data_IF_565460379306
#
_entry.id   IF_565460379306
#
_cell.length_a   1.000
_cell.length_b   1.000
_cell.length_c   1.000
_cell.angle_alpha   90.00
_cell.angle_beta   90.00
_cell.angle_gamma   90.00
#
_symmetry.space_group_name_H-M   'P 1'
#
loop_
_entity.id
_entity.type
_entity.pdbx_description
1 polymer ?
#
# COMPACT_ATOMS: atom_id res chain seq x y z
N UNK A 1 -11.83 -67.83 -44.82
CA UNK A 1 -12.23 -66.51 -44.26
C UNK A 1 -11.52 -66.03 -43.28
N UNK A 2 -10.42 -65.12 -43.29
CA UNK A 2 -9.13 -64.89 -42.37
C UNK A 2 -9.93 -63.34 -42.18
N UNK A 3 -10.64 -62.91 -40.86
CA UNK A 3 -10.01 -61.45 -40.34
C UNK A 3 -9.05 -60.90 -39.97
N UNK A 4 -8.49 -60.00 -40.73
CA UNK A 4 -7.39 -58.96 -40.51
C UNK A 4 -7.67 -57.91 -39.51
N UNK A 5 -6.98 -58.19 -38.06
CA UNK A 5 -7.30 -57.45 -37.57
C UNK A 5 -6.12 -56.03 -37.88
N UNK A 6 -6.45 -54.87 -38.53
CA UNK A 6 -5.51 -53.80 -38.21
C UNK A 6 -5.14 -53.64 -37.03
N UNK A 7 -3.92 -53.64 -36.40
CA UNK A 7 -3.10 -52.81 -35.29
C UNK A 7 -3.53 -51.20 -35.92
N UNK A 8 -3.93 -50.35 -34.55
CA UNK A 8 -2.94 -48.98 -34.98
C UNK A 8 -1.89 -48.49 -35.17
N UNK A 9 -1.23 -47.68 -36.17
CA UNK A 9 -0.04 -47.44 -36.95
C UNK A 9 0.08 -46.93 -35.59
N UNK A 10 1.86 -47.05 -34.89
CA UNK A 10 2.29 -46.35 -34.19
C UNK A 10 2.32 -44.81 -34.27
N UNK A 11 2.02 -44.12 -35.68
CA UNK A 11 1.80 -42.54 -35.83
C UNK A 11 0.61 -42.36 -35.20
N UNK A 12 -0.56 -43.28 -35.14
CA UNK A 12 -1.83 -42.70 -34.63
C UNK A 12 -1.75 -42.65 -33.05
N UNK A 13 -1.05 -43.19 -32.35
CA UNK A 13 -0.45 -43.58 -31.50
C UNK A 13 -0.26 -42.04 -30.73
N UNK A 14 1.39 -41.75 -31.93
CA UNK A 14 2.09 -40.76 -31.26
C UNK A 14 1.07 -39.34 -31.49
N UNK A 15 0.27 -39.18 -32.41
CA UNK A 15 -0.71 -38.31 -32.95
C UNK A 15 -1.11 -37.98 -31.79
N UNK A 16 -1.84 -39.08 -30.85
CA UNK A 16 -3.18 -39.23 -30.02
C UNK A 16 -2.11 -38.41 -28.69
N UNK A 17 -1.14 -39.22 -28.28
CA UNK A 17 -0.39 -38.65 -27.07
C UNK A 17 -0.27 -37.29 -27.00
N UNK A 18 0.62 -36.61 -28.27
CA UNK A 18 0.51 -35.53 -28.70
C UNK A 18 -0.15 -34.54 -28.39
N UNK A 19 -1.70 -34.97 -28.97
CA UNK A 19 -3.17 -34.35 -28.89
C UNK A 19 -3.39 -33.98 -27.09
N UNK A 20 -3.33 -35.00 -26.85
CA UNK A 20 -3.55 -35.41 -24.93
C UNK A 20 -2.20 -34.52 -24.64
N UNK A 21 -1.33 -34.00 -24.71
CA UNK A 21 0.11 -33.26 -24.18
C UNK A 21 -0.48 -31.89 -24.38
N UNK A 22 -0.68 -31.50 -25.48
CA UNK A 22 -1.07 -30.30 -26.27
C UNK A 22 -2.46 -29.60 -25.41
N UNK A 23 -3.45 -30.87 -25.22
CA UNK A 23 -4.98 -30.66 -24.59
C UNK A 23 -4.57 -30.42 -22.79
N UNK A 24 -3.65 -31.48 -22.11
CA UNK A 24 -3.29 -30.61 -20.66
C UNK A 24 -2.26 -29.85 -20.75
N UNK A 25 -1.56 -29.08 -21.74
CA UNK A 25 -0.85 -27.75 -21.31
C UNK A 25 -1.91 -26.59 -21.47
N UNK A 26 -2.89 -26.77 -22.78
CA UNK A 26 -4.02 -25.51 -22.94
C UNK A 26 -5.03 -25.57 -21.45
N UNK A 27 -5.05 -26.90 -20.57
CA UNK A 27 -5.84 -26.32 -19.45
C UNK A 27 -5.45 -26.26 -18.04
N UNK A 28 -4.13 -25.63 -18.28
CA UNK A 28 -3.27 -25.18 -17.18
C UNK A 28 -3.70 -23.86 -17.34
N UNK A 29 -4.48 -22.95 -16.88
CA UNK A 29 -4.82 -22.05 -15.92
C UNK A 29 -4.29 -21.54 -14.74
N UNK A 30 -3.14 -21.87 -14.43
CA UNK A 30 -2.55 -21.64 -13.04
C UNK A 30 -1.88 -20.72 -13.59
N UNK A 31 -1.38 -20.06 -12.42
CA UNK A 31 -0.97 -18.92 -12.50
C UNK A 31 0.19 -19.16 -12.40
N UNK A 32 1.27 -17.73 -12.81
CA UNK A 32 2.61 -17.42 -13.41
C UNK A 32 3.43 -17.61 -12.05
N UNK A 33 4.24 -18.50 -12.21
CA UNK A 33 5.36 -18.10 -10.71
C UNK A 33 6.72 -17.43 -11.75
N UNK A 34 7.11 -16.56 -11.18
CA UNK A 34 8.32 -15.62 -12.01
C UNK A 34 9.72 -17.00 -12.13
N UNK A 35 9.98 -17.03 -13.26
CA UNK A 35 11.31 -17.82 -13.41
C UNK A 35 12.42 -16.86 -13.08
N UNK A 36 12.46 -15.55 -13.22
CA UNK A 36 13.47 -14.80 -12.22
C UNK A 36 14.13 -15.30 -10.93
N UNK A 37 15.79 -15.27 -11.13
CA UNK A 37 16.36 -16.04 -10.12
C UNK A 37 16.80 -15.08 -10.07
N UNK A 38 16.95 -14.27 -8.44
CA UNK A 38 17.46 -13.23 -7.69
C UNK A 38 18.67 -13.99 -7.15
N UNK A 39 19.95 -13.37 -7.00
CA UNK A 39 21.05 -13.41 -6.41
C UNK A 39 20.86 -13.07 -4.84
N UNK A 40 19.93 -13.76 -4.28
CA UNK A 40 19.94 -13.47 -2.45
C UNK A 40 20.89 -12.92 -2.33
N UNK A 41 21.08 -11.62 -1.91
CA UNK A 41 22.02 -10.84 -1.03
C UNK A 41 21.61 -10.79 0.33
N UNK A 42 22.09 -10.52 1.61
CA UNK A 42 20.92 -10.65 2.63
C UNK A 42 21.05 -8.79 2.51
N UNK A 43 19.91 -8.09 2.84
CA UNK A 43 19.75 -7.31 3.07
C UNK A 43 20.39 -6.45 3.96
N UNK A 44 20.62 -5.24 4.05
CA UNK A 44 21.60 -4.50 5.10
C UNK A 44 20.84 -3.42 5.36
N UNK A 45 21.03 -2.72 6.16
CA UNK A 45 20.36 -1.21 6.77
C UNK A 45 21.65 -0.06 6.21
N UNK A 46 21.31 1.20 5.55
CA UNK A 46 22.42 2.03 5.18
C UNK A 46 22.45 2.22 6.89
N UNK A 47 23.68 2.98 6.62
CA UNK A 47 24.58 3.15 8.02
C UNK A 47 23.91 4.56 8.26
N UNK A 48 23.87 4.86 9.43
CA UNK A 48 22.89 5.67 10.54
C UNK A 48 23.92 7.22 10.09
N UNK A 49 25.32 7.21 9.51
CA UNK A 49 25.89 8.63 8.99
C UNK A 49 25.49 8.48 7.63
N UNK A 50 24.81 7.67 7.22
CA UNK A 50 24.37 7.41 5.44
C UNK A 50 24.06 9.29 5.12
N UNK A 51 24.43 9.68 3.94
CA UNK A 51 23.62 10.83 3.29
C UNK A 51 22.37 10.96 3.52
N UNK A 52 21.64 10.11 2.84
CA UNK A 52 20.29 9.88 2.76
C UNK A 52 19.13 10.25 4.03
N UNK A 53 20.30 9.99 5.09
CA UNK A 53 19.60 10.56 6.48
C UNK A 53 20.51 11.80 6.75
N UNK A 54 20.85 12.26 6.23
CA UNK A 54 21.65 14.14 6.73
C UNK A 54 20.11 14.72 7.25
N UNK A 55 20.96 15.45 8.34
CA UNK A 55 19.78 16.26 8.46
C UNK A 55 20.40 18.27 8.00
N UNK A 56 19.21 18.62 7.94
CA UNK A 56 18.87 19.78 7.22
C UNK A 56 20.01 20.71 7.99
N UNK A 57 20.65 22.11 7.02
CA UNK A 57 21.79 22.87 7.24
C UNK A 57 21.05 24.33 8.40
N UNK A 58 21.64 24.50 9.75
CA UNK A 58 20.97 25.44 10.02
C UNK A 58 20.55 25.17 11.79
N UNK A 59 20.70 25.43 12.48
CA UNK A 59 20.20 25.68 13.80
C UNK A 59 18.68 25.72 13.96
N UNK A 60 18.31 24.05 14.54
CA UNK A 60 16.73 24.20 14.34
C UNK A 60 16.07 24.16 13.48
N UNK A 61 17.04 23.51 12.25
CA UNK A 61 15.99 23.55 10.57
C UNK A 61 14.98 22.39 10.70
N UNK A 62 13.79 22.93 10.39
CA UNK A 62 13.05 21.53 10.09
C UNK A 62 13.26 20.21 9.34
N UNK A 63 13.05 19.44 9.98
CA UNK A 63 13.59 18.16 9.14
C UNK A 63 12.42 17.11 9.00
N UNK A 64 12.07 15.84 8.37
CA UNK A 64 10.95 15.13 8.44
C UNK A 64 9.83 15.25 7.99
N UNK A 65 9.87 16.57 6.85
CA UNK A 65 8.91 17.10 6.15
C UNK A 65 7.87 15.97 5.53
N UNK A 66 6.88 15.37 5.90
CA UNK A 66 5.77 15.00 5.06
C UNK A 66 4.44 15.20 5.10
N UNK A 67 3.44 14.86 3.93
CA UNK A 67 2.51 15.74 4.10
C UNK A 67 1.71 14.93 3.63
N UNK A 68 0.29 14.78 4.21
CA UNK A 68 -0.69 13.52 3.11
C UNK A 68 -2.35 14.50 3.32
N UNK A 69 -3.32 13.45 2.47
CA UNK A 69 -4.39 14.51 2.34
C UNK A 69 -5.03 14.88 4.09
N UNK A 70 -5.48 15.67 3.99
CA UNK A 70 -6.13 16.52 5.30
C UNK A 70 -7.80 16.67 5.22
N UNK A 71 -8.47 16.39 4.59
CA UNK A 71 -10.38 16.02 4.68
C UNK A 71 -10.58 14.61 3.67
N UNK A 72 -11.70 14.52 3.86
CA UNK A 72 -12.55 13.39 2.63
C UNK A 72 -11.95 13.86 1.47
N UNK A 73 -12.21 15.17 0.71
CA UNK A 73 -12.62 14.84 -0.78
C UNK A 73 -10.78 15.64 -1.56
N UNK A 74 -9.64 15.81 -0.60
CA UNK A 74 -9.44 16.03 -1.45
C UNK A 74 -8.47 18.05 -1.52
N UNK A 75 -9.26 18.66 -0.65
CA UNK A 75 -9.14 20.28 -0.38
C UNK A 75 -8.53 20.03 0.47
N UNK A 76 -8.00 19.64 1.38
CA UNK A 76 -7.03 19.61 2.55
C UNK A 76 -5.68 19.01 2.79
N UNK A 77 -4.33 19.23 3.18
CA UNK A 77 -3.54 18.77 3.46
C UNK A 77 -2.95 19.35 4.50
N UNK A 78 -2.46 18.03 5.14
CA UNK A 78 -1.68 18.06 6.72
C UNK A 78 -0.28 17.68 6.20
N UNK A 79 0.46 19.03 6.70
CA UNK A 79 1.92 19.00 6.62
C UNK A 79 2.45 18.86 8.00
N UNK A 80 3.44 17.66 8.01
CA UNK A 80 4.01 17.62 9.41
C UNK A 80 5.45 17.94 9.44
N UNK A 81 6.33 18.05 10.22
CA UNK A 81 7.35 18.20 10.45
C UNK A 81 8.50 18.05 11.67
N UNK A 82 9.65 17.86 12.33
CA UNK A 82 10.48 18.05 13.12
C UNK A 82 11.35 18.93 13.53
N UNK A 83 11.58 20.31 14.69
CA UNK A 83 12.62 20.65 15.08
C UNK A 83 12.87 19.77 16.40
N UNK A 84 13.94 19.86 16.07
CA UNK A 84 14.97 19.57 17.62
C UNK A 84 15.51 20.06 18.80
N UNK A 85 15.69 21.32 18.67
CA UNK A 85 16.20 21.93 19.89
C UNK A 85 14.99 22.75 20.29
N UNK A 86 13.97 23.46 20.17
CA UNK A 86 13.03 24.08 20.88
C UNK A 86 12.05 24.05 19.36
N UNK A 87 10.46 24.30 20.37
CA UNK A 87 9.54 23.71 19.22
C UNK A 87 9.30 25.47 17.96
N UNK A 88 10.00 26.23 18.27
CA UNK A 88 9.78 27.36 16.77
C UNK A 88 8.03 27.85 16.94
N UNK A 89 8.09 27.48 15.29
CA UNK A 89 6.74 28.49 15.34
C UNK A 89 5.93 26.39 14.08
N UNK A 90 4.99 26.86 14.35
CA UNK A 90 3.82 25.63 14.24
C UNK A 90 3.00 26.07 12.77
N UNK A 91 3.41 27.42 12.51
CA UNK A 91 2.83 27.61 10.83
C UNK A 91 3.33 27.50 10.02
N UNK A 92 2.35 26.95 9.19
CA UNK A 92 3.14 26.64 7.72
C UNK A 92 2.49 27.93 6.58
N UNK A 93 3.41 29.05 5.95
CA UNK A 93 3.06 29.92 5.20
C UNK A 93 3.39 29.26 3.33
N UNK A 94 1.83 29.13 2.97
CA UNK A 94 1.99 29.11 1.39
C UNK A 94 1.24 29.53 0.49
N UNK A 95 1.52 29.11 -0.59
CA UNK A 95 0.47 30.39 -1.50
C UNK A 95 0.35 29.43 -2.77
N UNK A 96 -0.35 29.39 -3.62
CA UNK A 96 -0.99 28.75 -4.63
C UNK A 96 0.10 29.35 -6.06
N UNK A 97 0.14 28.25 -6.74
CA UNK A 97 1.15 29.30 -8.25
C UNK A 97 0.66 30.47 -8.97
N UNK A 98 -0.33 30.31 -8.88
CA UNK A 98 -1.42 30.97 -9.89
C UNK A 98 -1.11 32.72 -8.91
N UNK A 99 -1.08 32.42 -7.24
CA UNK A 99 -1.31 33.50 -6.41
C UNK A 99 -0.17 33.94 -6.16
N UNK A 100 0.86 35.04 -5.90
CA UNK A 100 1.87 35.21 -5.02
C UNK A 100 1.13 35.34 -3.59
N UNK A 101 0.05 35.99 -3.26
CA UNK A 101 -0.96 35.79 -2.02
C UNK A 101 -0.21 35.19 -0.81
N UNK A 102 0.55 34.64 0.27
CA UNK A 102 0.69 34.43 0.69
C UNK A 102 -0.59 34.39 2.14
N UNK A 103 -0.31 32.83 2.52
CA UNK A 103 -1.72 32.67 3.43
C UNK A 103 -0.86 31.56 4.59
N UNK A 104 -1.02 31.76 5.76
CA UNK A 104 -0.56 31.32 6.89
C UNK A 104 -1.51 30.37 7.31
N UNK A 105 -1.24 29.01 8.10
CA UNK A 105 -1.89 28.08 8.78
C UNK A 105 -1.19 27.73 10.06
N UNK A 106 -2.18 27.80 11.11
CA UNK A 106 -0.98 27.17 12.25
C UNK A 106 -1.82 25.60 12.70
N UNK A 107 -0.85 25.25 13.20
CA UNK A 107 -0.55 23.73 13.98
C UNK A 107 -0.12 23.50 15.00
N UNK A 108 -0.08 22.72 15.12
CA UNK A 108 -0.08 21.78 16.95
C UNK A 108 1.39 21.07 16.95
N UNK A 109 2.18 21.12 17.74
CA UNK A 109 3.23 20.78 18.73
C UNK A 109 2.95 19.59 19.56
N UNK A 110 3.98 18.76 19.22
CA UNK A 110 3.62 17.57 20.15
C UNK A 110 5.21 17.11 20.47
N UNK A 111 5.24 16.33 21.05
CA UNK A 111 6.69 15.36 22.08
C UNK A 111 6.22 14.07 22.35
N UNK A 112 6.99 12.96 22.38
CA UNK A 112 6.32 11.87 22.92
C UNK A 112 7.98 10.91 23.44
N UNK A 113 8.15 10.54 24.83
CA UNK A 113 8.92 9.71 25.17
C UNK A 113 8.57 8.21 24.83
N UNK A 114 10.00 7.65 24.95
CA UNK A 114 9.58 5.93 24.51
C UNK A 114 10.83 5.53 25.26
N UNK A 115 10.75 5.14 26.38
CA UNK A 115 11.72 4.42 26.51
C UNK A 115 12.92 5.45 27.57
N UNK A 116 14.41 5.35 26.57
CA UNK A 116 15.19 6.51 26.64
C UNK A 116 15.20 7.12 25.99
N UNK A 117 14.07 7.08 24.53
CA UNK A 117 14.22 8.08 23.57
C UNK A 117 13.43 9.02 24.10
N UNK A 118 13.72 10.45 23.87
CA UNK A 118 12.70 11.86 23.95
C UNK A 118 12.54 12.22 22.42
N UNK A 119 11.72 12.25 21.63
CA UNK A 119 11.12 12.90 20.18
C UNK A 119 11.75 14.41 20.16
N UNK A 120 12.04 14.97 18.81
CA UNK A 120 12.21 16.52 18.62
C UNK A 120 10.52 16.74 18.99
N UNK A 121 10.49 17.88 18.28
CA UNK A 121 9.30 18.83 18.51
C UNK A 121 8.23 18.68 17.47
N UNK A 122 7.29 17.76 17.39
CA UNK A 122 6.83 17.32 16.33
C UNK A 122 5.56 18.04 15.49
N UNK A 123 5.49 18.78 14.73
CA UNK A 123 4.28 19.90 14.24
C UNK A 123 3.47 18.96 13.01
N UNK A 124 1.99 19.79 13.23
CA UNK A 124 1.24 19.15 12.75
C UNK A 124 0.36 20.02 12.12
N UNK A 125 0.08 20.61 11.02
CA UNK A 125 -0.60 21.75 10.67
C UNK A 125 -1.56 21.05 8.80
N UNK A 126 -2.68 21.61 8.97
CA UNK A 126 -3.50 21.43 8.37
C UNK A 126 -4.10 22.69 7.23
N UNK A 127 -3.43 22.34 5.99
CA UNK A 127 -3.82 23.40 5.28
C UNK A 127 -5.23 23.09 4.57
N UNK A 128 -6.33 23.79 4.97
CA UNK A 128 -7.93 24.13 4.31
C UNK A 128 -8.10 25.13 3.01
N UNK A 129 -9.17 24.26 2.73
CA UNK A 129 -10.20 25.06 1.52
C UNK A 129 -9.10 25.74 0.62
N UNK A 130 -8.44 24.40 -0.31
CA UNK A 130 -7.78 24.50 -1.26
C UNK A 130 -8.18 24.19 -2.24
N UNK A 131 -8.06 24.81 -3.29
CA UNK A 131 -8.42 24.85 -5.15
C UNK A 131 -7.63 23.16 -5.40
N UNK A 132 -8.88 22.66 -5.93
CA UNK A 132 -8.46 21.31 -6.99
C UNK A 132 -7.24 21.57 -7.88
N UNK A 133 -6.42 20.65 -8.54
CA UNK A 133 -5.33 20.60 -9.92
C UNK A 133 -4.86 21.82 -9.60
N UNK A 134 -4.31 22.19 -8.05
CA UNK A 134 -3.51 23.31 -8.26
C UNK A 134 -2.20 22.81 -7.87
N UNK A 135 -1.41 23.56 -8.24
CA UNK A 135 0.04 23.42 -7.29
C UNK A 135 0.22 24.66 -6.36
N UNK A 136 0.58 24.30 -5.40
CA UNK A 136 0.82 25.16 -3.81
C UNK A 136 2.20 24.59 -3.31
N UNK A 137 2.90 26.19 -3.16
CA UNK A 137 3.92 26.03 -2.25
C UNK A 137 4.15 26.26 -0.61
N UNK A 138 4.53 25.53 -0.46
CA UNK A 138 5.01 25.83 1.45
C UNK A 138 5.89 26.14 2.17
N UNK A 139 6.09 26.80 2.75
CA UNK A 139 7.19 26.74 4.02
C UNK A 139 7.10 26.51 5.21
N UNK A 140 7.66 25.73 6.07
CA UNK A 140 7.73 25.89 7.59
C UNK A 140 9.54 25.74 8.41
N UNK A 141 9.15 26.27 8.99
CA UNK A 141 10.56 26.62 9.92
C UNK A 141 10.57 28.29 10.55
N UNK A 142 11.70 28.96 11.15
CA UNK A 142 11.89 30.34 11.17
C UNK A 142 12.85 30.94 10.37
N UNK A 143 12.69 32.10 10.33
CA UNK A 143 13.93 32.53 10.22
C UNK A 143 14.63 32.17 8.69
N UNK A 144 16.01 32.06 8.71
CA UNK A 144 16.57 31.62 7.61
C UNK A 144 17.10 29.95 7.99
N UNK A 145 16.63 29.37 8.34
CA UNK A 145 15.95 27.58 8.66
C UNK A 145 14.94 27.55 7.37
N UNK A 146 14.14 28.60 7.40
CA UNK A 146 12.88 27.86 6.83
C UNK A 146 13.27 26.98 5.18
N UNK A 147 12.62 26.09 5.07
CA UNK A 147 12.72 25.07 4.30
C UNK A 147 11.31 25.51 3.55
N UNK A 148 11.51 25.56 2.08
CA UNK A 148 10.44 25.40 1.00
C UNK A 148 10.59 24.41 0.30
N UNK A 149 8.95 23.42 -0.30
CA UNK A 149 8.65 22.55 -0.33
C UNK A 149 7.18 23.13 -1.55
N UNK A 150 6.73 22.20 -2.37
CA UNK A 150 5.30 22.58 -3.40
C UNK A 150 4.94 21.05 -3.11
N UNK A 151 3.71 21.02 -3.54
CA UNK A 151 2.67 19.58 -3.50
C UNK A 151 1.92 20.16 -5.13
N UNK A 152 0.69 19.20 -5.46
CA UNK A 152 -0.34 19.61 -6.21
C UNK A 152 -1.50 18.62 -5.33
N UNK A 153 -2.42 19.69 -5.71
CA UNK A 153 -3.96 19.00 -5.02
C UNK A 153 -4.57 18.21 -6.16
N UNK A 154 -5.44 17.10 -5.77
CA UNK A 154 -5.91 15.84 -6.79
C UNK A 154 -6.98 17.23 -7.66
N UNK A 155 -7.29 16.76 -9.15
CA UNK A 155 -8.45 17.27 -9.25
C UNK A 155 -9.69 16.59 -8.51
N UNK A 156 -10.47 17.90 -8.82
CA UNK A 156 -12.14 17.58 -8.51
C UNK A 156 -12.79 15.81 -8.41
N UNK A 157 -13.32 15.97 -7.79
CA UNK A 157 -13.64 14.03 -7.77
C UNK A 157 -15.07 13.95 -8.87
N UNK A 158 -14.34 13.34 -9.61
CA UNK A 158 -15.55 12.45 -10.50
C UNK A 158 -14.77 11.29 -11.69
N UNK A 159 -16.54 10.39 -11.56
CA UNK A 159 -16.01 9.43 -12.63
C UNK A 159 -14.85 9.15 -13.37
N UNK A 160 -15.00 10.01 -14.52
CA UNK A 160 -14.07 9.83 -15.35
C UNK A 160 -13.03 10.71 -15.41
N UNK A 161 -11.97 11.00 -14.00
CA UNK A 161 -11.33 11.82 -14.08
C UNK A 161 -10.05 10.44 -13.43
N UNK A 162 -8.98 10.89 -14.45
CA UNK A 162 -7.78 9.83 -14.65
C UNK A 162 -7.25 10.27 -13.43
N UNK A 163 -6.18 9.28 -12.58
CA UNK A 163 -5.20 9.33 -11.46
C UNK A 163 -4.39 8.20 -11.42
N UNK A 164 -2.98 8.54 -11.06
CA UNK A 164 -2.28 7.40 -10.83
C UNK A 164 -1.30 7.37 -9.54
N UNK A 165 -1.67 6.16 -8.78
CA UNK A 165 -0.97 5.77 -7.57
C UNK A 165 0.35 4.96 -7.90
N UNK A 166 1.07 5.91 -6.88
CA UNK A 166 1.90 4.50 -6.27
C UNK A 166 1.50 3.95 -5.21
N UNK A 167 2.48 2.73 -4.97
CA UNK A 167 2.06 1.84 -4.54
C UNK A 167 3.27 1.27 -3.63
N UNK A 168 3.70 1.51 -2.69
CA UNK A 168 5.01 0.52 -1.68
C UNK A 168 4.37 0.37 -0.20
N UNK A 169 5.26 -0.54 -0.13
CA UNK A 169 4.68 -1.00 1.45
C UNK A 169 6.45 -1.49 1.94
N UNK A 170 6.17 -1.30 3.53
CA UNK A 170 7.38 -3.01 4.41
C UNK A 170 8.64 -2.06 3.80
N UNK A 171 9.06 -1.03 3.72
CA UNK A 171 10.03 -0.07 2.95
C UNK A 171 11.39 -0.39 3.67
N UNK A 172 10.64 0.10 5.40
CA UNK A 172 12.36 0.24 6.50
C UNK A 172 13.20 1.31 5.35
N UNK A 173 14.88 0.45 6.03
CA UNK A 173 15.54 2.18 6.06
C UNK A 173 17.17 1.10 5.49
N UNK A 174 17.00 0.28 4.40
CA UNK A 174 18.22 -0.44 3.95
C UNK A 174 18.60 -0.12 2.71
N UNK A 175 19.69 -0.16 1.98
CA UNK A 175 20.22 -0.54 0.53
C UNK A 175 19.05 -0.66 -0.30
N UNK A 176 18.42 -1.64 0.15
CA UNK A 176 16.94 -2.04 -1.07
C UNK A 176 15.93 -1.35 -0.88
N UNK A 177 15.58 -0.74 0.40
CA UNK A 177 14.67 0.66 0.54
C UNK A 177 14.75 1.59 -0.53
N UNK A 178 16.10 1.88 -0.23
CA UNK A 178 16.72 3.45 -0.94
C UNK A 178 16.28 3.14 -2.57
N UNK A 179 17.16 1.52 -3.34
CA UNK A 179 16.79 1.35 -4.24
C UNK A 179 15.27 1.72 -5.25
N UNK A 180 14.59 0.59 -4.13
CA UNK A 180 12.63 0.89 -4.14
C UNK A 180 12.23 2.29 -4.34
N UNK A 181 12.82 2.93 -3.04
CA UNK A 181 12.07 4.95 -3.36
C UNK A 181 12.77 5.49 -4.84
N UNK A 182 14.62 5.02 -5.14
CA UNK A 182 14.76 5.43 -5.84
C UNK A 182 14.28 4.96 -7.38
N UNK A 183 13.94 4.09 -7.64
CA UNK A 183 13.43 3.48 -8.67
C UNK A 183 11.71 4.25 -9.04
N UNK A 184 10.84 4.01 -7.80
CA UNK A 184 9.67 4.78 -7.96
C UNK A 184 9.66 6.51 -8.33
N UNK A 185 10.51 7.04 -7.40
CA UNK A 185 10.91 8.88 -8.06
C UNK A 185 11.32 8.98 -9.47
N UNK A 186 12.25 7.82 -9.65
CA UNK A 186 12.31 7.84 -11.53
C UNK A 186 11.52 7.49 -12.42
N UNK A 187 10.08 6.56 -11.43
CA UNK A 187 9.48 6.26 -12.73
C UNK A 187 8.54 6.96 -13.47
N UNK A 188 8.69 6.99 -14.98
CA UNK A 188 7.77 8.29 -15.28
C UNK A 188 6.72 8.10 -15.60
N UNK A 189 6.12 6.83 -14.86
CA UNK A 189 4.55 6.93 -14.47
C UNK A 189 4.32 6.97 -13.16
N UNK A 190 5.26 7.62 -12.18
CA UNK A 190 5.17 7.50 -10.76
C UNK A 190 3.90 8.08 -10.51
N UNK A 191 2.86 7.96 -9.61
CA UNK A 191 2.19 8.03 -9.14
C UNK A 191 1.81 9.67 -8.57
N UNK A 192 0.72 10.33 -8.39
CA UNK A 192 0.52 11.45 -8.08
C UNK A 192 0.07 11.45 -6.76
N UNK A 193 0.22 10.38 -6.14
CA UNK A 193 0.04 10.44 -4.36
C UNK A 193 0.58 9.04 -4.32
N UNK A 194 1.02 8.36 -3.13
CA UNK A 194 1.22 7.07 -2.64
C UNK A 194 0.49 6.27 -2.00
N UNK A 195 0.00 5.26 -2.27
CA UNK A 195 -0.80 4.49 -1.08
C UNK A 195 0.40 3.28 -0.37
N UNK A 196 0.24 4.09 0.64
CA UNK A 196 1.48 3.29 1.81
C UNK A 196 0.82 2.15 2.31
N UNK A 197 1.52 0.65 2.15
CA UNK A 197 0.66 -0.68 2.97
C UNK A 197 1.05 -0.97 4.43
N UNK A 198 1.27 0.08 4.89
CA UNK A 198 1.99 -0.44 6.33
C UNK A 198 3.57 -0.81 6.59
N UNK A 199 4.35 -0.79 7.54
CA UNK A 199 5.63 -1.38 8.35
C UNK A 199 6.56 -0.03 7.04
N UNK A 200 6.44 0.85 8.39
CA UNK A 200 7.07 1.85 8.12
C UNK A 200 8.83 1.76 8.23
N UNK A 201 9.24 2.07 9.16
CA UNK A 201 10.64 2.55 10.16
C UNK A 201 11.24 1.18 10.25
N UNK A 202 10.83 0.34 10.75
CA UNK A 202 11.34 -1.30 11.38
C UNK A 202 12.02 -0.51 12.78
N UNK A 203 11.89 0.01 13.55
CA UNK A 203 12.70 0.76 14.60
C UNK A 203 12.58 -0.37 16.16
N UNK A 204 11.49 -0.90 16.02
CA UNK A 204 11.29 -2.50 16.87
C UNK A 204 12.00 -3.84 16.17
N UNK A 205 12.61 -3.66 15.63
CA UNK A 205 13.86 -4.41 15.10
C UNK A 205 15.18 -4.46 15.90
N UNK A 206 15.48 -3.11 16.36
CA UNK A 206 16.50 -3.07 16.71
C UNK A 206 16.23 -2.99 18.64
N UNK A 207 17.20 -2.62 19.46
CA UNK A 207 17.67 -3.17 20.66
C UNK A 207 16.77 -1.79 21.46
N UNK A 208 15.07 -2.20 22.06
CA UNK A 208 14.67 -1.39 23.39
C UNK A 208 13.80 -0.89 22.14
N UNK A 209 13.48 -0.97 21.03
CA UNK A 209 12.85 -0.46 20.04
C UNK A 209 13.24 0.75 19.35
N UNK A 210 14.19 1.09 19.05
CA UNK A 210 15.50 1.88 18.47
C UNK A 210 14.75 3.26 18.24
N UNK A 211 13.98 4.18 18.36
CA UNK A 211 12.93 5.24 18.04
C UNK A 211 14.23 6.34 17.19
N UNK A 212 15.49 6.13 17.08
CA UNK A 212 16.12 7.23 16.30
C UNK A 212 15.77 6.33 15.02
N UNK A 213 15.48 5.23 14.82
CA UNK A 213 15.06 4.56 13.41
C UNK A 213 14.18 5.15 12.93
N UNK A 214 13.07 5.75 13.41
CA UNK A 214 11.53 6.76 13.01
C UNK A 214 12.05 7.94 12.41
N UNK A 215 13.54 8.69 13.34
CA UNK A 215 14.00 10.07 12.51
C UNK A 215 14.55 9.71 11.42
N UNK A 216 15.39 8.81 11.14
CA UNK A 216 16.53 8.56 10.05
C UNK A 216 15.45 7.88 8.98
N UNK A 217 14.58 6.98 8.93
CA UNK A 217 13.59 6.77 8.19
C UNK A 217 12.78 7.52 7.58
N UNK A 218 12.34 8.88 8.44
CA UNK A 218 11.27 10.10 8.38
C UNK A 218 12.44 10.97 7.32
N UNK A 219 13.49 11.06 7.90
CA UNK A 219 14.49 12.22 7.03
C UNK A 219 14.89 11.29 5.50
N UNK A 220 15.04 9.77 5.68
CA UNK A 220 15.16 8.91 4.42
C UNK A 220 14.20 9.28 3.06
N UNK A 221 12.55 9.18 3.31
CA UNK A 221 11.45 9.66 2.55
C UNK A 221 10.83 10.87 2.49
N UNK A 222 11.48 12.08 2.97
CA UNK A 222 11.27 13.02 3.05
C UNK A 222 11.17 13.51 1.62
N UNK A 223 12.42 13.09 1.24
CA UNK A 223 12.41 13.67 -0.63
C UNK A 223 11.39 13.60 -0.89
N UNK A 224 10.66 12.32 -0.82
CA UNK A 224 9.53 12.25 -1.72
C UNK A 224 8.27 12.63 -0.86
N UNK A 225 7.69 12.16 0.43
CA UNK A 225 6.78 12.35 0.87
C UNK A 225 6.97 13.98 1.31
N UNK A 226 7.50 14.85 1.28
CA UNK A 226 7.36 16.28 1.08
C UNK A 226 6.73 16.88 0.33
N UNK A 227 6.55 16.52 -1.02
CA UNK A 227 5.97 16.69 -2.41
C UNK A 227 5.22 16.13 -3.09
N UNK A 228 4.74 15.22 -2.41
CA UNK A 228 3.66 14.36 -3.30
C UNK A 228 2.96 13.65 -1.76
N UNK A 229 1.37 13.23 -1.44
CA UNK A 229 0.98 12.86 -0.68
C UNK A 229 1.18 11.74 -0.16
N UNK A 230 1.10 10.79 1.15
CA UNK A 230 1.07 9.19 1.17
C UNK A 230 -0.16 9.51 1.68
N UNK A 231 -0.39 8.12 1.86
CA UNK A 231 -1.89 7.94 2.62
C UNK A 231 -1.43 6.44 3.52
N UNK A 232 -1.56 7.15 4.20
CA UNK A 232 -0.77 5.62 5.22
C UNK A 232 -1.65 4.50 5.96
N UNK A 233 -0.93 3.70 6.59
CA UNK A 233 -1.87 2.43 6.38
C UNK A 233 -0.60 1.80 7.58
N UNK A 234 -1.20 0.72 8.78
CA UNK A 234 -0.55 0.86 10.03
C UNK A 234 -0.32 -0.92 9.71
N UNK A 235 0.64 -1.08 9.85
CA UNK A 235 1.37 -2.73 9.87
C UNK A 235 1.30 -2.84 11.20
N UNK A 236 2.15 -4.12 11.78
CA UNK A 236 2.31 -4.88 12.72
C UNK A 236 4.13 -4.51 13.55
N UNK A 237 4.74 -2.96 12.30
CA UNK A 237 5.71 -3.01 13.20
C UNK A 237 5.47 -1.82 13.42
N UNK A 238 4.19 -0.69 13.72
CA UNK A 238 3.67 0.25 13.90
C UNK A 238 3.19 0.13 15.40
N UNK A 239 2.70 -1.48 16.21
CA UNK A 239 2.20 -1.24 17.37
C UNK A 239 3.34 -1.09 18.25
N UNK A 240 4.77 -1.51 17.89
CA UNK A 240 5.65 -0.90 18.86
C UNK A 240 5.32 -1.44 20.24
N UNK A 241 4.83 -2.25 20.90
CA UNK A 241 4.45 -2.86 22.29
C UNK A 241 5.31 -3.80 22.79
N UNK A 242 6.28 -2.94 23.88
CA UNK A 242 7.44 -3.23 24.33
C UNK A 242 7.20 -3.61 25.56
N UNK A 243 6.44 -4.35 26.25
CA UNK A 243 6.36 -3.93 27.83
C UNK A 243 7.56 -4.60 28.89
N UNK A 244 8.38 -5.03 28.48
CA UNK A 244 9.26 -5.33 29.00
C UNK A 244 10.51 -4.35 29.37
N UNK A 245 9.99 -3.32 28.47
CA UNK A 245 10.70 -2.07 28.91
C UNK A 245 9.76 -0.67 29.41
N UNK A 246 8.44 -1.12 29.63
CA UNK A 246 8.12 -0.46 30.00
C UNK A 246 7.04 0.85 29.15
N UNK A 247 6.97 0.16 27.88
CA UNK A 247 6.32 0.71 26.89
C UNK A 247 5.05 -0.12 26.21
N UNK A 248 4.29 0.32 27.03
CA UNK A 248 2.73 -0.29 26.91
C UNK A 248 1.52 0.07 25.98
N UNK A 249 2.00 1.16 25.50
CA UNK A 249 0.65 1.64 24.55
C UNK A 249 0.76 1.24 23.39
N UNK A 250 0.03 0.51 22.72
CA UNK A 250 0.41 0.47 21.11
C UNK A 250 0.44 1.70 20.56
N UNK A 251 1.00 1.41 19.07
CA UNK A 251 0.96 2.65 18.21
C UNK A 251 2.06 3.97 18.55
N UNK A 252 2.13 4.23 19.81
CA UNK A 252 2.52 5.36 20.41
C UNK A 252 3.58 6.09 19.20
N UNK A 253 4.60 5.73 18.85
CA UNK A 253 5.43 6.49 17.76
C UNK A 253 4.45 6.90 16.74
N UNK A 254 3.97 6.19 16.09
CA UNK A 254 2.96 6.37 14.79
C UNK A 254 1.63 7.44 14.87
N UNK A 255 1.15 7.44 15.84
CA UNK A 255 -0.04 8.30 16.44
C UNK A 255 0.78 9.42 16.48
N UNK A 256 2.11 9.42 17.17
CA UNK A 256 2.83 11.39 17.32
C UNK A 256 3.17 11.59 16.01
N UNK A 257 3.72 10.72 15.41
CA UNK A 257 4.25 11.36 14.12
C UNK A 257 3.44 11.25 12.87
N UNK A 258 2.35 10.53 12.49
CA UNK A 258 1.80 10.12 11.49
C UNK A 258 -0.03 10.37 11.50
N UNK A 259 -0.26 11.74 11.10
CA UNK A 259 -1.82 12.59 11.67
C UNK A 259 -2.58 12.28 10.17
N UNK A 260 -3.59 11.64 10.34
CA UNK A 260 -4.85 11.70 8.84
C UNK A 260 -5.80 11.80 8.97
N UNK A 261 -7.01 11.97 8.10
CA UNK A 261 -7.84 12.70 8.18
C UNK A 261 -8.99 12.01 8.61
N UNK A 262 -8.93 11.03 9.78
CA UNK A 262 -9.70 9.71 10.10
C UNK A 262 -11.31 10.23 10.21
N UNK A 263 -10.91 11.75 10.97
CA UNK A 263 -12.58 12.03 11.66
C UNK A 263 -13.53 12.54 10.57
N UNK A 264 -12.71 12.85 9.26
CA UNK A 264 -13.52 13.17 8.49
C UNK A 264 -14.34 12.20 7.42
N UNK A 265 -14.06 10.98 7.70
CA UNK A 265 -14.94 10.01 7.67
C UNK A 265 -15.34 9.82 8.60
N UNK A 266 -15.68 9.98 9.92
CA UNK A 266 -16.41 9.91 10.92
C UNK A 266 -15.79 8.83 11.59
N UNK A 267 -14.55 8.29 11.46
CA UNK A 267 -13.80 7.22 12.35
C UNK A 267 -13.46 7.69 13.81
N UNK A 268 -13.15 6.66 14.47
CA UNK A 268 -13.07 6.96 15.78
C UNK A 268 -11.49 7.01 16.19
N UNK A 269 -10.61 6.27 15.08
CA UNK A 269 -9.29 6.15 15.55
C UNK A 269 -8.51 6.17 14.27
N UNK A 270 -7.25 6.75 14.26
CA UNK A 270 -6.08 6.88 12.86
C UNK A 270 -6.08 5.87 12.26
N UNK A 271 -6.23 4.76 12.55
CA UNK A 271 -6.15 3.36 12.07
C UNK A 271 -6.71 2.77 10.97
N UNK A 272 -8.38 3.31 10.90
CA UNK A 272 -9.35 3.26 9.92
C UNK A 272 -10.16 4.57 9.60
N UNK A 273 -9.81 4.80 8.28
CA UNK A 273 -10.50 5.84 7.48
C UNK A 273 -10.77 5.71 6.27
N UNK A 274 -11.56 6.20 5.27
CA UNK A 274 -11.63 6.64 3.63
C UNK A 274 -11.25 8.54 3.23
N UNK A 275 -11.31 8.15 2.28
CA UNK A 275 -10.85 9.14 1.66
C UNK A 275 -11.16 9.32 -0.18
N UNK A 276 -11.97 10.35 -0.74
CA UNK A 276 -11.80 10.50 -2.17
C UNK A 276 -10.26 10.99 -2.99
N UNK A 277 -10.11 10.25 -3.73
CA UNK A 277 -9.43 11.49 -4.90
C UNK A 277 -9.57 10.84 -5.56
N UNK A 278 -9.57 11.99 -6.91
CA UNK A 278 -10.09 11.80 -7.85
C UNK A 278 -10.91 11.03 -8.28
N UNK A 279 -11.40 9.76 -9.20
CA UNK A 279 -12.20 8.78 -9.12
C UNK A 279 -12.09 7.44 -8.18
N UNK A 280 -11.23 7.58 -7.59
CA UNK A 280 -11.14 6.46 -6.13
C UNK A 280 -12.16 7.18 -5.26
N UNK A 281 -12.57 5.64 -4.47
CA UNK A 281 -12.73 5.65 -2.69
C UNK A 281 -11.64 4.86 -2.33
N UNK A 282 -11.15 5.16 -1.43
CA UNK A 282 -9.92 4.94 -0.96
C UNK A 282 -9.99 4.48 1.02
N UNK A 283 -10.31 3.36 0.92
CA UNK A 283 -10.58 2.74 2.48
C UNK A 283 -9.46 1.95 3.02
N UNK A 284 -8.99 2.73 4.20
CA UNK A 284 -7.82 1.99 5.13
C UNK A 284 -8.45 1.68 6.34
N UNK A 285 -8.01 -0.02 6.26
CA UNK A 285 -7.86 -0.52 7.45
C UNK A 285 -6.96 -0.93 8.39
N UNK A 286 -7.58 -1.54 9.29
CA UNK A 286 -5.92 -1.96 10.56
C UNK A 286 -6.21 -3.83 10.75
N UNK A 287 -5.07 -3.87 10.24
CA UNK A 287 -4.82 -5.52 10.81
C UNK A 287 -5.15 -6.06 11.99
N UNK A 288 -4.33 -4.94 12.61
CA UNK A 288 -3.81 -4.86 14.20
C UNK A 288 -4.86 -4.05 15.31
N UNK A 289 -5.98 -3.54 14.62
CA UNK A 289 -7.18 -3.20 15.34
C UNK A 289 -8.02 -4.31 15.93
N UNK A 290 -8.80 -4.05 16.82
CA UNK A 290 -9.88 -5.35 16.53
C UNK A 290 -11.03 -4.99 15.79
N UNK A 291 -11.37 -6.11 15.00
CA UNK A 291 -12.10 -6.12 14.09
C UNK A 291 -13.69 -6.84 14.16
N UNK A 292 -13.80 -7.56 15.04
CA UNK A 292 -14.73 -8.22 15.78
C UNK A 292 -15.98 -7.47 15.59
N UNK A 293 -17.66 -8.32 15.62
CA UNK A 293 -18.76 -7.71 14.76
C UNK A 293 -19.10 -6.55 15.90
N UNK A 294 -18.81 -6.32 17.16
CA UNK A 294 -18.89 -5.00 17.81
C UNK A 294 -17.85 -4.43 18.01
N UNK A 295 -16.60 -4.48 17.55
CA UNK A 295 -15.57 -3.45 17.49
C UNK A 295 -15.94 -2.05 16.83
N UNK A 296 -15.52 -1.18 17.13
CA UNK A 296 -15.48 0.32 16.11
C UNK A 296 -15.04 0.42 15.18
N UNK A 297 -13.87 -0.32 14.72
CA UNK A 297 -13.39 -0.12 12.88
C UNK A 297 -14.84 -1.50 12.36
N UNK A 298 -15.38 -2.26 13.02
CA UNK A 298 -16.29 -3.30 12.12
C UNK A 298 -17.72 -2.17 12.04
N UNK A 299 -18.19 -1.52 13.40
CA UNK A 299 -19.30 -1.21 12.86
C UNK A 299 -19.44 0.25 11.94
N UNK A 300 -17.53 1.00 12.20
CA UNK A 300 -17.36 1.96 11.19
C UNK A 300 -17.66 1.45 9.68
N UNK A 301 -17.07 0.51 9.08
CA UNK A 301 -16.57 0.15 8.05
C UNK A 301 -17.85 -0.47 7.45
N UNK A 302 -19.10 -1.28 8.36
CA UNK A 302 -20.32 -1.35 7.92
C UNK A 302 -21.01 -0.22 7.84
N UNK A 303 -20.66 0.47 8.27
CA UNK A 303 -21.72 1.94 8.17
C UNK A 303 -21.08 2.53 7.02
N UNK A 304 -19.89 2.47 6.35
CA UNK A 304 -19.31 3.06 5.55
C UNK A 304 -19.08 2.83 4.05
N UNK A 305 -18.96 1.45 4.05
CA UNK A 305 -19.55 1.16 2.49
C UNK A 305 -20.47 1.38 1.60
N UNK A 306 -22.08 1.36 2.51
CA UNK A 306 -22.70 2.18 1.70
C UNK A 306 -23.07 3.24 1.04
N UNK A 307 -21.98 4.08 2.15
CA UNK A 307 -22.50 5.26 1.79
C UNK A 307 -21.37 5.65 -0.15
N UNK A 308 -20.43 4.43 -0.36
CA UNK A 308 -19.71 4.71 -1.78
C UNK A 308 -20.58 4.86 -2.91
N UNK A 309 -20.71 5.95 -3.56
CA UNK A 309 -21.59 6.92 -4.60
C UNK A 309 -20.17 6.13 -5.43
N UNK A 310 -20.41 5.08 -6.49
CA UNK A 310 -19.81 4.40 -7.83
C UNK A 310 -20.25 4.91 -8.98
N UNK A 311 -21.29 6.00 -8.63
CA UNK A 311 -21.54 7.36 -9.61
C UNK A 311 -20.72 8.48 -9.70
N UNK A 312 -19.93 8.26 -9.23
CA UNK A 312 -19.40 9.32 -8.12
C UNK A 312 -17.35 9.33 -7.94
N UNK A 313 -17.17 8.35 -7.46
CA UNK A 313 -15.92 7.47 -7.36
C UNK A 313 -15.83 6.13 -7.64
N UNK A 314 -15.69 5.78 -8.74
CA UNK A 314 -16.33 4.23 -9.56
C UNK A 314 -15.20 3.02 -8.98
N UNK A 315 -13.97 3.39 -8.80
CA UNK A 315 -12.93 2.40 -7.98
C UNK A 315 -13.00 2.57 -6.72
N UNK A 316 -13.08 1.69 -6.23
CA UNK A 316 -13.44 1.20 -4.48
C UNK A 316 -11.96 0.51 -4.37
N UNK A 317 -11.17 1.29 -3.87
CA UNK A 317 -9.83 0.60 -3.32
C UNK A 317 -9.64 0.48 -1.52
N UNK A 318 -9.13 -0.88 -1.35
CA UNK A 318 -9.01 -1.15 0.28
C UNK A 318 -7.50 -0.81 0.67
N UNK A 319 -7.17 -0.13 1.84
CA UNK A 319 -5.52 -0.72 2.35
C UNK A 319 -5.63 -1.37 3.40
N UNK A 320 -4.84 -2.70 3.44
CA UNK A 320 -4.33 -2.92 4.80
C UNK A 320 -3.02 -3.53 4.47
N UNK A 321 -2.70 -4.26 6.10
CA UNK A 321 -1.77 -4.61 6.23
C UNK A 321 -1.59 -6.19 5.94
N UNK A 322 -2.01 -7.24 6.57
CA UNK A 322 -2.04 -8.28 6.36
C UNK A 322 -2.83 -9.07 5.85
N UNK A 323 -2.24 -9.40 4.69
CA UNK A 323 -2.87 -9.93 3.09
C UNK A 323 -3.92 -11.16 3.56
N UNK A 324 -5.08 -11.53 2.84
CA UNK A 324 -5.89 -12.73 3.28
C UNK A 324 -5.69 -13.79 2.47
N UNK A 325 -5.18 -13.42 0.95
CA UNK A 325 -4.55 -14.55 0.02
C UNK A 325 -2.89 -14.41 0.19
N UNK A 326 -2.33 -15.42 0.45
CA UNK A 326 -0.97 -15.43 0.48
C UNK A 326 -0.65 -17.12 0.20
N UNK A 327 0.49 -16.83 -1.02
CA UNK A 327 1.00 -18.50 -1.30
C UNK A 327 2.04 -18.59 -1.42
N UNK A 328 3.05 -17.56 -0.08
CA UNK A 328 4.12 -17.64 0.68
C UNK A 328 3.88 -18.63 1.72
N UNK A 329 4.64 -19.52 2.45
CA UNK A 329 4.72 -20.23 3.72
C UNK A 329 4.82 -19.26 4.67
N UNK A 330 5.16 -18.01 4.92
CA UNK A 330 4.91 -16.65 5.56
C UNK A 330 4.12 -16.14 5.84
N UNK A 331 3.65 -16.21 7.32
CA UNK A 331 2.26 -15.26 7.20
C UNK A 331 1.09 -16.03 6.80
N UNK A 332 1.58 -17.38 6.02
CA UNK A 332 0.32 -17.73 5.78
C UNK A 332 -1.24 -17.95 6.49
N UNK A 333 -1.99 -17.65 5.99
CA UNK A 333 -3.19 -17.55 6.61
C UNK A 333 -3.20 -16.40 7.67
N UNK A 334 -2.68 -15.78 8.11
CA UNK A 334 -2.74 -14.88 8.99
C UNK A 334 -3.36 -13.99 9.15
N UNK A 335 -4.74 -13.42 8.09
CA UNK A 335 -5.31 -12.41 7.81
C UNK A 335 -6.79 -12.97 7.63
N UNK A 336 -6.61 -14.53 7.95
CA UNK A 336 -8.29 -14.89 7.65
C UNK A 336 -9.25 -14.80 8.88
N UNK A 337 -8.73 -14.51 9.94
CA UNK A 337 -10.12 -14.30 10.77
C UNK A 337 -10.74 -12.66 10.30
N UNK A 338 -9.91 -12.26 9.99
CA UNK A 338 -10.42 -10.60 9.84
C UNK A 338 -11.10 -10.88 7.88
N UNK A 339 -10.48 -11.47 6.93
CA UNK A 339 -11.09 -11.56 6.15
C UNK A 339 -12.46 -12.55 6.26
N UNK A 340 -12.52 -13.67 6.64
CA UNK A 340 -14.29 -13.91 6.99
C UNK A 340 -15.20 -12.64 7.51
N UNK A 341 -14.42 -12.02 8.30
CA UNK A 341 -15.65 -11.01 8.65
C UNK A 341 -15.94 -10.34 7.64
N UNK A 342 -14.80 -9.61 6.61
CA UNK A 342 -15.05 -8.71 5.85
C UNK A 342 -15.17 -8.90 4.64
N UNK A 343 -14.63 -9.75 4.03
CA UNK A 343 -14.79 -10.17 2.43
C UNK A 343 -16.64 -10.54 2.41
N UNK A 344 -17.11 -11.53 2.94
CA UNK A 344 -18.68 -11.13 2.66
C UNK A 344 -19.13 -9.48 1.84
N UNK A 345 -18.69 -8.64 2.12
CA UNK A 345 -18.93 -7.28 2.04
C UNK A 345 -18.26 -6.43 1.30
N UNK A 346 -17.02 -6.97 0.63
CA UNK A 346 -15.88 -6.91 0.01
C UNK A 346 -16.17 -7.02 -1.47
N UNK A 347 -17.11 -8.33 -1.56
CA UNK A 347 -17.91 -9.20 -2.79
C UNK A 347 -19.03 -8.52 -2.68
N UNK A 348 -19.60 -8.20 -1.89
CA UNK A 348 -21.27 -7.27 -1.72
C UNK A 348 -21.38 -6.09 -2.29
N UNK A 349 -20.10 -5.26 -2.00
CA UNK A 349 -20.02 -3.85 -2.62
C UNK A 349 -19.09 -3.72 -3.98
N UNK A 350 -18.68 -4.67 -4.44
CA UNK A 350 -17.88 -4.65 -5.46
C UNK A 350 -16.46 -4.03 -5.47
N UNK A 351 -15.81 -4.64 -4.19
CA UNK A 351 -14.34 -3.71 -4.02
C UNK A 351 -13.81 -4.01 -5.21
N UNK A 352 -13.18 -3.47 -6.11
CA UNK A 352 -12.30 -3.25 -6.78
C UNK A 352 -10.63 -4.13 -7.22
N UNK A 353 -10.12 -3.74 -5.79
CA UNK A 353 -8.55 -4.13 -5.67
C UNK A 353 -8.63 -3.80 -4.43
N UNK A 354 -7.76 -5.03 -3.77
CA UNK A 354 -7.29 -4.63 -2.51
C UNK A 354 -5.71 -4.46 -2.23
N UNK A 355 -5.31 -3.65 -1.76
CA UNK A 355 -4.01 -3.91 -1.23
C UNK A 355 -3.02 -4.29 -0.35
N UNK A 356 -1.94 -4.84 0.07
CA UNK A 356 -1.48 -5.51 1.13
C UNK A 356 -0.56 -5.46 1.64
N UNK A 357 0.88 -5.44 2.00
CA UNK A 357 2.29 -5.34 2.37
C UNK A 357 2.45 -6.88 3.52
N UNK A 358 2.83 -7.30 4.11
CA UNK A 358 3.73 -8.04 5.53
C UNK A 358 4.01 -8.80 5.01
N UNK A 359 4.05 -9.53 3.93
CA UNK A 359 4.64 -10.82 3.62
C UNK A 359 5.77 -9.93 1.83
N UNK A 360 6.75 -9.99 2.27
CA UNK A 360 7.71 -9.36 1.60
C UNK A 360 8.15 -9.89 0.60
N UNK A 361 7.29 -9.91 -0.56
CA UNK A 361 7.07 -9.78 -1.92
C UNK A 361 5.90 -9.81 -2.37
N UNK A 362 6.20 -10.02 -4.00
CA UNK A 362 4.97 -9.42 -4.44
C UNK A 362 4.33 -10.90 -5.08
N UNK A 363 3.06 -10.72 -4.57
CA UNK A 363 1.67 -11.42 -5.36
C UNK A 363 0.34 -11.20 -5.82
N UNK A 364 0.03 -11.17 -6.88
CA UNK A 364 -1.46 -10.94 -7.15
C UNK A 364 -2.10 -12.25 -7.74
N UNK A 365 -3.24 -11.85 -6.91
CA UNK A 365 -4.08 -12.92 -7.20
C UNK A 365 -5.28 -12.61 -8.38
N UNK A 366 -5.82 -13.78 -8.48
CA UNK A 366 -6.96 -13.73 -9.65
C UNK A 366 -8.61 -12.91 -8.81
N UNK A 367 -9.40 -12.67 -9.54
CA UNK A 367 -10.78 -12.37 -8.62
C UNK A 367 -11.18 -13.73 -8.13
N UNK A 368 -10.98 -13.66 -6.64
CA UNK A 368 -11.15 -14.68 -5.91
C UNK A 368 -12.36 -14.42 -4.51
N UNK A 369 -12.62 -15.18 -4.16
CA UNK A 369 -13.28 -15.27 -2.81
C UNK A 369 -13.19 -16.68 -2.38
N UNK A 370 -13.48 -16.87 -0.51
CA UNK A 370 -13.52 -17.54 -0.08
C UNK A 370 -14.81 -17.62 1.00
N UNK A 371 -16.01 -17.04 0.95
CA UNK A 371 -17.26 -16.94 1.46
C UNK A 371 -17.66 -18.23 2.40
N UNK A 372 -17.42 -19.70 1.17
CA UNK A 372 -17.68 -21.00 1.54
C UNK A 372 -16.58 -21.44 2.58
N UNK A 373 -16.24 -20.76 2.95
CA UNK A 373 -14.89 -21.15 4.06
C UNK A 373 -14.34 -22.40 3.30
N UNK A 374 -13.62 -22.61 2.29
CA UNK A 374 -13.13 -23.85 1.11
C UNK A 374 -11.65 -23.84 2.25
N UNK A 375 -11.50 -24.57 3.01
CA UNK A 375 -10.37 -25.36 3.76
C UNK A 375 -10.34 -26.70 3.92
N UNK A 376 -9.47 -27.03 2.93
CA UNK A 376 -9.01 -28.47 2.64
C UNK A 376 -7.17 -28.73 3.34
N UNK A 377 -7.16 -29.88 4.62
CA UNK A 377 -5.87 -29.83 4.87
C UNK A 377 -5.22 -28.66 5.38
N UNK A 378 -5.67 -27.59 6.06
CA UNK A 378 -4.79 -26.58 5.78
C UNK A 378 -4.50 -25.52 4.82
N UNK A 379 -5.22 -25.52 3.84
CA UNK A 379 -4.90 -24.82 2.74
C UNK A 379 -6.35 -24.47 2.19
N UNK A 380 -6.30 -22.90 1.87
CA UNK A 380 -7.49 -22.44 1.55
C UNK A 380 -7.65 -22.45 0.16
N UNK A 381 -8.65 -22.91 -0.03
CA UNK A 381 -8.92 -23.17 -1.64
C UNK A 381 -10.64 -22.11 -2.05
N UNK A 382 -9.73 -20.88 -2.11
CA UNK A 382 -11.24 -20.10 -2.48
C UNK A 382 -11.52 -19.78 -4.29
N UNK A 383 -12.50 -19.81 -4.67
CA UNK A 383 -13.49 -20.11 -5.58
C UNK A 383 -12.94 -18.82 -6.85
N UNK A 384 -13.09 -18.56 -7.67
CA UNK A 384 -13.00 -17.78 -8.98
C UNK A 384 -14.36 -17.31 -8.72
N UNK A 385 -14.52 -15.63 -8.20
CA UNK A 385 -15.35 -14.63 -8.49
C UNK A 385 -15.32 -13.09 -9.16
N UNK A 386 -15.58 -13.15 -9.89
CA UNK A 386 -15.81 -12.12 -10.82
C UNK A 386 -16.21 -10.79 -9.69
N UNK A 387 -17.03 -11.10 -9.27
CA UNK A 387 -17.70 -9.88 -8.29
C UNK A 387 -16.89 -9.54 -7.03
N UNK A 388 -15.84 -10.35 -6.97
CA UNK A 388 -14.49 -10.21 -5.88
C UNK A 388 -13.22 -9.06 -6.27
N UNK A 389 -12.69 -8.92 -5.22
CA UNK A 389 -11.44 -7.65 -5.77
C UNK A 389 -10.39 -8.37 -6.18
N UNK A 390 -9.45 -8.21 -6.77
CA UNK A 390 -8.16 -9.04 -7.00
C UNK A 390 -7.55 -8.32 -6.06
N UNK A 391 -6.69 -9.47 -4.98
CA UNK A 391 -6.03 -9.45 -4.16
C UNK A 391 -4.32 -9.14 -3.96
N UNK A 392 -3.75 -7.94 -4.32
CA UNK A 392 -2.09 -7.73 -3.98
C UNK A 392 -1.56 -7.25 -3.08
N UNK A 393 -0.11 -8.48 -2.68
CA UNK A 393 0.80 -8.31 -1.64
C UNK A 393 1.23 -7.70 -2.47
N UNK A 394 2.35 -6.47 -1.63
CA UNK A 394 3.23 -5.71 -2.21
C UNK A 394 3.89 -4.87 -1.34
N UNK A 395 4.54 -6.01 -0.20
CA UNK A 395 5.38 -6.04 0.74
C UNK A 395 7.00 -5.62 0.71
N UNK A 396 7.31 -5.89 -0.19
CA UNK A 396 8.97 -5.33 -1.16
C UNK A 396 9.14 -4.46 -1.38
N UNK A 397 8.90 -3.37 -0.51
CA UNK A 397 10.13 -2.33 -0.38
C UNK A 397 11.25 -2.59 0.28
N UNK A 398 11.75 -3.57 0.32
CA UNK A 398 12.89 -3.48 0.88
C UNK A 398 13.72 -3.72 2.34
N UNK A 399 12.90 -3.83 3.09
CA UNK A 399 13.23 -3.91 4.41
C UNK A 399 14.35 -4.80 5.59
N UNK A 400 14.83 -5.16 6.38
CA UNK A 400 15.88 -5.47 7.02
C UNK A 400 15.34 -6.60 7.09
N UNK A 401 14.68 -7.07 7.06
CA UNK A 401 14.07 -8.87 7.59
C UNK A 401 14.11 -9.58 5.87
N UNK A 402 14.07 -8.84 4.74
CA UNK A 402 14.65 -9.72 3.29
C UNK A 402 13.29 -10.06 2.85
N UNK A 403 13.36 -10.21 1.77
CA UNK A 403 12.24 -11.25 1.35
C UNK A 403 11.92 -12.89 1.77
N UNK A 404 10.73 -12.80 1.33
CA UNK A 404 10.19 -14.17 1.55
C UNK A 404 10.34 -14.67 0.72
N UNK A 405 10.93 -16.32 0.51
CA UNK A 405 11.53 -16.57 -0.50
C UNK A 405 10.55 -18.17 -0.42
N UNK A 406 10.00 -18.61 0.64
CA UNK A 406 9.31 -20.08 0.52
C UNK A 406 7.78 -19.86 0.39
N UNK A 407 7.41 -20.58 -0.84
CA UNK A 407 6.30 -20.35 -1.72
C UNK A 407 5.50 -21.89 -1.81
N UNK A 408 4.19 -21.69 -1.64
CA UNK A 408 3.81 -23.20 -1.69
C UNK A 408 3.54 -23.65 -3.16
N UNK A 409 4.16 -24.46 -2.81
CA UNK A 409 4.08 -25.97 -4.46
C UNK A 409 2.98 -26.88 -3.86
N UNK A 410 2.27 -27.37 -5.51
CA UNK A 410 2.24 -26.25 -6.57
C UNK A 410 1.75 -25.02 -6.24
N UNK A 411 1.60 -23.76 -7.11
CA UNK A 411 1.24 -22.79 -6.93
C UNK A 411 -0.19 -22.48 -6.92
N UNK A 412 -0.98 -22.20 -5.56
CA UNK A 412 -2.54 -22.00 -5.61
C UNK A 412 -3.08 -21.51 -7.19
N UNK A 413 -4.21 -22.11 -7.55
CA UNK A 413 -5.11 -21.46 -8.42
C UNK A 413 -5.54 -20.15 -8.02
N UNK A 414 -5.66 -19.28 -6.98
CA UNK A 414 -6.02 -18.14 -6.97
C UNK A 414 -4.54 -17.12 -6.96
N UNK A 415 -3.71 -17.87 -7.23
CA UNK A 415 -1.83 -16.62 -7.23
C UNK A 415 -1.87 -16.99 -8.42
N UNK A 416 -2.20 -15.31 -9.40
CA UNK A 416 -1.93 -15.15 -10.82
C UNK A 416 -0.56 -14.66 -11.32
N UNK A 417 -0.12 -14.09 -10.23
CA UNK A 417 1.38 -14.36 -10.39
C UNK A 417 2.03 -14.17 -9.23
N UNK A 418 3.36 -14.53 -8.78
CA UNK A 418 3.87 -14.09 -7.63
C UNK A 418 5.85 -14.14 -8.13
N UNK A 419 6.53 -13.40 -7.08
CA UNK A 419 7.89 -13.33 -7.41
C UNK A 419 8.43 -12.95 -6.18
N UNK A 420 9.51 -13.13 -5.77
CA UNK A 420 10.09 -13.06 -4.37
C UNK A 420 11.10 -11.71 -4.80
N UNK A 421 10.87 -10.65 -4.80
CA UNK A 421 11.86 -9.54 -5.70
C UNK A 421 10.95 -8.59 -4.34
N UNK A 422 12.39 -7.26 -4.36
CA UNK A 422 12.02 -5.90 -4.36
C UNK A 422 11.27 -5.10 -5.49
N UNK A 423 10.81 -4.29 -5.09
CA UNK A 423 9.76 -3.56 -5.80
C UNK A 423 9.11 -2.47 -5.62
N UNK A 424 7.76 -2.10 -6.45
CA UNK A 424 7.46 -1.10 -6.29
C UNK A 424 6.20 -0.84 -7.47
N UNK A 425 5.00 -0.78 -7.64
CA UNK A 425 4.01 -0.94 -8.48
C UNK A 425 3.32 0.30 -8.58
N UNK A 426 2.27 0.81 -9.52
CA UNK A 426 1.52 1.56 -10.19
C UNK A 426 0.71 1.06 -10.25
N UNK A 427 -0.45 2.29 -10.20
CA UNK A 427 -1.81 1.65 -10.26
C UNK A 427 -2.68 3.05 -10.92
N UNK A 428 -2.77 2.98 -12.14
CA UNK A 428 -3.02 4.21 -13.10
C UNK A 428 -4.57 4.25 -13.52
N UNK A 429 -5.29 4.50 -12.89
CA UNK A 429 -6.41 4.45 -13.55
C UNK A 429 -6.69 5.73 -14.34
N UNK A 430 -7.67 5.08 -15.57
CA UNK A 430 -7.73 6.14 -16.85
C UNK A 430 -9.40 6.88 -17.08
N UNK A 431 -10.04 5.81 -16.43
CA UNK A 431 -11.35 6.35 -16.79
C UNK A 431 -12.06 5.57 -15.75
N UNK A 432 -14.01 5.74 -15.54
CA UNK A 432 -14.53 5.03 -15.03
C UNK A 432 -14.66 3.35 -14.84
N UNK A 433 -14.31 2.90 -16.03
CA UNK A 433 -14.35 1.62 -16.29
C UNK A 433 -12.51 0.95 -16.30
N UNK A 434 -12.00 1.70 -16.92
CA UNK A 434 -10.43 0.99 -16.79
C UNK A 434 -9.65 1.29 -16.19
N UNK A 435 -8.59 0.86 -15.26
CA UNK A 435 -7.07 1.37 -14.96
C UNK A 435 -5.99 -0.01 -15.16
N UNK A 436 -5.31 0.84 -15.44
CA UNK A 436 -3.63 -0.37 -15.23
C UNK A 436 -2.53 -0.22 -14.33
N UNK A 437 -2.80 -1.73 -14.12
CA UNK A 437 -1.63 -1.87 -12.68
C UNK A 437 -0.53 -2.01 -13.56
N UNK A 438 0.83 -1.70 -12.93
CA UNK A 438 2.10 -2.75 -13.17
C UNK A 438 3.01 -2.86 -11.98
N UNK A 439 3.60 -3.86 -11.65
CA UNK A 439 4.29 -3.96 -10.74
C UNK A 439 6.23 -4.29 -11.50
N UNK A 440 7.14 -2.92 -10.54
CA UNK A 440 8.23 -2.97 -11.40
C UNK A 440 9.73 -3.55 -10.30
N UNK A 441 9.72 -4.80 -10.76
CA UNK A 441 11.40 -5.10 -9.78
C UNK A 441 12.56 -3.99 -10.11
N UNK A 442 13.04 -4.17 -8.66
CA UNK A 442 14.42 -3.33 -8.72
C UNK A 442 15.43 -3.40 -9.44
N UNK A 443 15.82 -5.01 -9.45
CA UNK A 443 17.19 -5.41 -10.71
C UNK A 443 16.87 -4.93 -12.19
N UNK A 444 15.37 -4.85 -12.47
CA UNK A 444 15.00 -4.80 -13.79
C UNK A 444 15.46 -3.01 -14.06
N UNK A 445 14.99 -2.11 -13.08
CA UNK A 445 15.23 -0.45 -13.27
C UNK A 445 14.42 0.23 -13.06
N UNK A 446 14.10 1.43 -13.20
CA UNK A 446 12.82 2.09 -12.89
C UNK A 446 11.36 1.95 -13.66
N UNK A 447 11.60 1.69 -14.68
CA UNK A 447 10.62 1.85 -16.38
C UNK A 447 10.48 0.37 -16.45
N UNK A 448 10.83 -0.71 -15.75
CA UNK A 448 10.73 -1.83 -16.48
C UNK A 448 9.26 -2.53 -15.62
N UNK A 449 8.46 -3.13 -16.40
CA UNK A 449 7.07 -3.75 -16.16
C UNK A 449 7.60 -5.69 -15.99
N UNK A 450 7.80 -6.04 -14.72
CA UNK A 450 8.02 -7.37 -14.18
C UNK A 450 6.25 -8.02 -14.67
N UNK A 451 5.47 -7.63 -13.80
CA UNK A 451 4.36 -8.06 -14.17
C UNK A 451 3.28 -6.50 -14.56
N UNK A 452 1.82 -6.92 -15.03
CA UNK A 452 0.87 -5.72 -15.22
C UNK A 452 -0.77 -6.60 -15.42
N UNK A 453 -1.74 -5.68 -15.30
CA UNK A 453 -2.45 -6.00 -15.71
C UNK A 453 -3.46 -5.22 -15.92
N UNK A 454 -4.58 -5.58 -16.62
CA UNK A 454 -6.13 -4.36 -17.55
C UNK A 454 -6.84 -4.29 -16.13
N UNK A 455 -7.52 -3.46 -15.31
CA UNK A 455 -8.52 -3.84 -14.50
C UNK A 455 -9.59 -3.04 -15.17
N UNK A 456 -11.05 -4.04 -15.16
CA UNK A 456 -11.94 -3.47 -15.75
C UNK A 456 -13.22 -3.39 -14.20
N UNK A 457 -13.61 -1.85 -14.10
CA UNK A 457 -14.62 -1.65 -12.61
C UNK A 457 -15.71 -2.78 -13.15
N UNK A 458 -15.92 -3.17 -11.85
CA UNK A 458 -17.13 -4.84 -11.53
C UNK A 458 -18.58 -3.49 -11.68
N UNK A 459 -17.87 -2.77 -11.03
CA UNK A 459 -19.61 -2.16 -10.99
C UNK A 459 -20.06 -1.51 -12.77
N UNK A 460 -18.97 -0.98 -13.55
CA UNK A 460 -19.69 -0.47 -14.37
C UNK A 460 -19.41 -1.70 -15.70
N UNK A 461 -18.62 -2.16 -15.77
CA UNK A 461 -18.65 -3.42 -16.24
C UNK A 461 -19.00 -4.98 -15.36
N UNK A 462 -20.07 -5.01 -14.83
CA UNK A 462 -21.10 -6.30 -14.56
C UNK A 462 -20.63 -7.63 -15.75
N UNK A 463 -19.99 -8.18 -15.38
CA UNK A 463 -19.76 -10.00 -15.61
C UNK A 463 -20.95 -10.59 -15.38
N UNK A 464 -21.54 -11.36 -16.45
CA UNK A 464 -22.57 -12.18 -16.52
C UNK A 464 -22.32 -13.42 -15.60
N UNK A 465 -22.53 -13.74 -14.05
CA UNK A 465 -21.94 -14.54 -13.34
C UNK A 465 -22.61 -15.53 -13.92
N UNK A 466 -23.50 -16.33 -14.69
CA UNK A 466 -24.33 -17.40 -15.27
C UNK A 466 -22.93 -18.10 -16.59
N UNK A 467 -22.44 -17.36 -16.95
CA UNK A 467 -21.68 -17.52 -18.08
C UNK A 467 -20.62 -18.26 -17.40
N UNK A 468 -20.07 -18.51 -16.06
CA UNK A 468 -18.99 -18.62 -15.31
C UNK A 468 -18.69 -19.75 -14.38
N UNK A 469 -19.98 -20.62 -14.68
CA UNK A 469 -20.00 -21.86 -13.93
C UNK A 469 -19.89 -23.07 -14.89
N UNK A 470 -19.07 -23.24 -16.13
CA UNK A 470 -18.85 -23.72 -16.64
C UNK A 470 -17.28 -24.26 -16.78
#
# INVERSE_FOLDING_TARGET
MGSSSSSPSLAAFAVIVLALVLSSAVLCNGGKTSVYVRNVEKTVDMPLDSDVFGLPSGYNAPQQVHITQGDHVGKAVIVSWVTDDEPGSSTVLYWSENSKQKKMAEGKVKTYKFYNYTSGYIHHCTIRNLEYNTKYYYMVGVGHTMRKFWFTTPPEVGPDVPYTFGLIGDLGQTFDSNSTLTHYEQNPRKGQTVLFVGDLSYADNYPNHDNVRWDTWARFVERSVAYQPWIWTTGNHEIDFAPEIGETKPFKPYTHRYHVPYRASKSTAPFWYSIKRASAYIIVLSSYSAYGMYTPQYQWLKGELPKVNRSETPWLIVLMHSPWYNSYNYHYMEGETMRVMYEPWFVQYKVDVVFAGHVHAYERSERVSNIAYNIVNGICTPVKNQSAPVYITIGDGGNIEGLATNMTEPQPAYSAYREASFGHAIFDIKNRTHAYYSWHRNHDGYAVEADSMWFFNRFWHPVDESATSQ
#
